data_IF_472911872558
#
_entry.id   IF_472911872558
#
_cell.length_a   1.000
_cell.length_b   1.000
_cell.length_c   1.000
_cell.angle_alpha   90.00
_cell.angle_beta   90.00
_cell.angle_gamma   90.00
#
_symmetry.space_group_name_H-M   'P 1'
#
loop_
_entity.id
_entity.type
_entity.pdbx_description
1 polymer ?
#
# COMPACT_ATOMS: atom_id res chain seq x y z
N UNK A 1 4.64 22.58 18.75
CA UNK A 1 4.02 21.32 17.95
C UNK A 1 3.73 21.58 16.55
N UNK A 2 4.00 19.95 15.85
CA UNK A 2 3.30 19.88 14.64
C UNK A 2 2.24 19.97 14.53
N UNK A 3 2.00 20.69 13.31
CA UNK A 3 0.67 20.95 12.90
C UNK A 3 0.23 19.32 12.35
N UNK A 4 -1.49 19.02 12.33
CA UNK A 4 -1.83 18.01 11.68
C UNK A 4 -1.64 17.82 10.30
N UNK A 5 -1.31 19.14 9.49
CA UNK A 5 -0.62 19.02 8.20
C UNK A 5 0.57 18.23 8.06
N UNK A 6 1.47 18.83 8.99
CA UNK A 6 2.95 18.14 8.93
C UNK A 6 2.91 16.65 9.27
N UNK A 7 1.95 16.32 10.51
CA UNK A 7 2.06 14.99 10.78
C UNK A 7 1.32 14.01 9.68
N UNK A 8 0.22 14.88 9.05
CA UNK A 8 -0.79 13.37 7.89
C UNK A 8 0.57 14.29 6.69
N UNK A 9 1.56 14.60 6.39
CA UNK A 9 2.76 14.62 4.97
C UNK A 9 3.81 13.41 5.34
N UNK A 10 4.22 13.71 6.83
CA UNK A 10 5.13 12.50 7.27
C UNK A 10 4.58 11.66 7.10
N UNK A 11 2.91 11.41 7.39
CA UNK A 11 2.51 9.48 7.37
C UNK A 11 2.59 9.47 5.84
N UNK A 12 2.30 10.55 5.22
CA UNK A 12 1.79 10.22 3.46
C UNK A 12 3.35 10.01 2.72
N UNK A 13 4.33 10.56 3.31
CA UNK A 13 5.69 9.90 3.00
C UNK A 13 6.38 8.93 3.37
N UNK A 14 5.74 8.26 4.75
CA UNK A 14 6.97 7.10 5.22
C UNK A 14 5.57 5.86 4.52
N UNK A 15 4.03 6.29 3.84
CA UNK A 15 3.56 5.38 3.54
C UNK A 15 4.35 4.99 2.26
N UNK A 16 4.34 5.93 1.15
CA UNK A 16 5.14 6.17 0.17
C UNK A 16 6.49 5.31 0.13
N UNK A 17 7.15 5.50 0.95
CA UNK A 17 8.47 5.01 0.96
C UNK A 17 7.84 3.16 0.94
N UNK A 18 7.51 3.10 2.32
CA UNK A 18 6.94 1.47 2.55
C UNK A 18 6.07 1.01 1.27
N UNK A 19 5.41 1.55 0.08
CA UNK A 19 5.13 1.00 -0.51
C UNK A 19 6.21 0.58 -1.84
N UNK A 20 6.83 1.87 -1.72
CA UNK A 20 7.98 1.84 -2.72
C UNK A 20 8.66 0.27 -2.58
N UNK A 21 8.95 -0.23 -1.43
CA UNK A 21 9.67 -1.28 -1.19
C UNK A 21 9.00 -2.63 -1.20
N UNK A 22 7.87 -2.80 -1.38
CA UNK A 22 7.03 -3.59 -1.42
C UNK A 22 7.67 -4.71 -2.63
N UNK A 23 7.15 -5.82 -3.06
CA UNK A 23 7.56 -6.79 -4.21
C UNK A 23 6.27 -6.05 -5.35
N UNK A 24 6.54 -6.26 -6.54
CA UNK A 24 5.99 -5.26 -7.45
C UNK A 24 4.69 -5.84 -7.42
N UNK A 25 4.06 -7.21 -7.52
CA UNK A 25 2.59 -7.27 -7.17
C UNK A 25 2.14 -6.76 -6.54
N UNK A 26 2.53 -6.69 -4.91
CA UNK A 26 1.62 -5.99 -3.96
C UNK A 26 2.05 -4.58 -4.03
N UNK A 27 2.58 -4.20 -4.70
CA UNK A 27 3.05 -2.53 -4.66
C UNK A 27 1.73 -2.41 -5.96
N UNK A 28 1.90 -3.19 -7.27
CA UNK A 28 0.91 -2.74 -7.87
C UNK A 28 -0.73 -2.46 -7.72
N UNK A 29 -0.95 -3.61 -6.79
CA UNK A 29 -2.69 -3.96 -6.62
C UNK A 29 -2.37 -2.27 -5.59
N UNK A 30 -1.88 -2.03 -4.44
CA UNK A 30 -2.15 -1.14 -3.54
C UNK A 30 -1.87 0.36 -4.14
N UNK A 31 -1.17 0.71 -5.14
CA UNK A 31 -0.79 1.17 -6.18
C UNK A 31 -2.41 1.77 -6.52
N UNK A 32 -3.35 0.97 -7.46
CA UNK A 32 -4.07 0.74 -7.94
C UNK A 32 -5.28 1.14 -7.02
N UNK A 33 -5.43 0.05 -5.80
CA UNK A 33 -6.76 0.32 -5.26
C UNK A 33 -6.77 2.10 -4.44
N UNK A 34 -5.29 2.30 -3.69
CA UNK A 34 -5.55 3.15 -3.14
C UNK A 34 -5.38 4.19 -3.82
N UNK A 35 -4.19 4.70 -4.54
CA UNK A 35 -4.27 5.69 -5.25
C UNK A 35 -4.67 6.03 -6.31
N UNK A 36 -4.96 5.17 -7.29
CA UNK A 36 -5.84 4.94 -8.22
C UNK A 36 -7.06 4.80 -8.29
N UNK A 37 -7.79 4.48 -6.85
CA UNK A 37 -9.47 4.14 -7.32
C UNK A 37 -9.73 3.40 -7.29
N UNK A 38 -9.27 2.52 -8.08
CA UNK A 38 -9.75 1.66 -8.89
C UNK A 38 -10.54 0.55 -8.63
N UNK A 39 -11.66 -0.14 -8.74
CA UNK A 39 -12.24 -1.33 -8.54
C UNK A 39 -11.79 -2.42 -8.33
N UNK A 40 -12.22 -3.42 -7.55
CA UNK A 40 -11.60 -4.72 -7.77
C UNK A 40 -11.87 -5.51 -9.46
N UNK A 41 -12.64 -5.13 -10.30
CA UNK A 41 -13.12 -5.75 -11.43
C UNK A 41 -11.90 -4.87 -12.43
N UNK A 42 -11.81 -3.90 -12.61
CA UNK A 42 -10.79 -3.14 -12.77
C UNK A 42 -9.29 -3.45 -12.79
N UNK A 43 -9.16 -3.45 -11.33
CA UNK A 43 -7.73 -4.13 -11.06
C UNK A 43 -7.88 -5.47 -11.83
N UNK A 44 -8.64 -6.66 -11.56
CA UNK A 44 -8.26 -7.98 -11.79
C UNK A 44 -8.58 -7.79 -14.16
N UNK A 45 -8.79 -6.93 -13.93
CA UNK A 45 -8.51 -7.21 -15.91
C UNK A 45 -7.07 -6.29 -15.98
N UNK A 46 -6.84 -5.35 -15.62
CA UNK A 46 -5.30 -4.86 -15.50
C UNK A 46 -4.23 -5.97 -15.29
N UNK A 47 -4.12 -6.73 -14.32
CA UNK A 47 -3.48 -7.78 -13.71
C UNK A 47 -3.68 -8.86 -14.01
N UNK A 48 -4.21 -8.99 -15.08
CA UNK A 48 -5.05 -10.11 -15.76
C UNK A 48 -4.89 -11.46 -14.39
N UNK A 49 -6.00 -11.01 -13.65
CA UNK A 49 -6.43 -12.24 -12.51
C UNK A 49 -7.48 -12.02 -12.30
N UNK A 50 -8.06 -13.45 -11.43
CA UNK A 50 -9.85 -13.08 -11.28
C UNK A 50 -9.76 -11.83 -9.94
N UNK A 51 -11.11 -11.94 -9.75
CA UNK A 51 -11.46 -10.80 -8.62
C UNK A 51 -10.59 -11.04 -7.42
N UNK A 52 -11.23 -12.47 -7.77
CA UNK A 52 -10.53 -13.16 -5.72
C UNK A 52 -9.20 -13.54 -5.82
N UNK A 53 -8.49 -13.75 -6.77
CA UNK A 53 -7.13 -13.43 -6.70
C UNK A 53 -6.99 -11.64 -6.64
N UNK A 54 -7.14 -11.35 -7.01
CA UNK A 54 -7.54 -9.23 -6.70
C UNK A 54 -7.29 -9.10 -5.61
N UNK A 55 -8.30 -9.54 -4.40
CA UNK A 55 -8.96 -9.82 -3.16
C UNK A 55 -7.82 -10.30 -2.39
N UNK A 56 -7.20 -11.76 -2.55
CA UNK A 56 -6.45 -12.01 -1.81
C UNK A 56 -5.24 -11.51 -1.99
N UNK A 57 -4.75 -11.21 -3.22
CA UNK A 57 -3.24 -10.39 -3.30
C UNK A 57 -3.10 -9.42 -2.43
N UNK A 58 -4.60 -8.62 -2.69
CA UNK A 58 -4.71 -7.17 -1.59
C UNK A 58 -4.60 -6.87 -0.17
N UNK A 59 -5.07 -8.63 0.11
CA UNK A 59 -5.20 -8.25 1.64
C UNK A 59 -4.01 -8.79 1.97
N UNK A 60 -2.75 -9.80 1.34
CA UNK A 60 -1.48 -10.04 1.56
C UNK A 60 -0.67 -8.94 1.68
N UNK A 61 -1.08 -8.22 0.22
CA UNK A 61 -0.17 -6.68 0.27
C UNK A 61 -0.20 -5.84 1.36
N UNK A 62 -1.34 -5.47 1.60
CA UNK A 62 -1.78 -4.91 3.44
C UNK A 62 -1.15 -5.50 3.92
N UNK A 63 -0.60 -6.67 4.50
CA UNK A 63 -0.23 -7.32 5.82
C UNK A 63 1.30 -6.69 5.24
N UNK A 64 1.74 -7.05 4.05
CA UNK A 64 3.04 -6.94 3.38
C UNK A 64 2.89 -5.23 3.98
N UNK A 65 2.59 -4.40 3.76
CA UNK A 65 2.90 -3.07 3.89
C UNK A 65 2.85 -3.26 5.25
N UNK A 66 1.85 -3.23 6.03
CA UNK A 66 2.13 -2.98 7.48
C UNK A 66 3.36 -3.49 8.27
N UNK A 67 3.81 -4.37 7.74
CA UNK A 67 5.48 -5.12 8.07
C UNK A 67 6.53 -4.13 7.61
N UNK A 68 6.03 -3.83 6.38
CA UNK A 68 7.34 -2.60 6.00
C UNK A 68 7.09 -1.20 7.11
N UNK A 69 5.77 -0.71 7.25
CA UNK A 69 5.73 0.41 7.76
C UNK A 69 6.69 0.02 9.65
N UNK A 70 6.06 -0.97 10.00
CA UNK A 70 6.35 -1.44 11.51
C UNK A 70 8.08 -1.23 10.90
N UNK A 71 8.64 -1.92 10.19
CA UNK A 71 10.34 -1.44 10.37
C UNK A 71 11.18 -0.16 9.69
N UNK A 72 10.06 0.79 9.31
CA UNK A 72 10.54 1.79 8.78
C UNK A 72 9.99 3.24 9.78
N UNK A 73 8.92 2.91 10.46
CA UNK A 73 8.47 3.51 11.14
C UNK A 73 8.63 3.46 12.62
N UNK A 74 9.30 2.31 12.76
CA UNK A 74 9.39 1.83 14.47
C UNK A 74 10.26 2.62 15.07
N UNK A 75 9.98 3.22 16.12
CA UNK A 75 11.14 4.01 16.84
C UNK A 75 11.83 2.94 17.26
N UNK A 76 13.30 2.54 17.22
CA UNK A 76 14.49 1.80 17.64
C UNK A 76 14.33 2.04 19.08
N UNK A 77 13.70 3.56 19.52
CA UNK A 77 13.58 3.13 21.04
C UNK A 77 15.16 2.80 21.77
#
# INVERSE_FOLDING_TARGET
>A
MPSQAAAREELAQQLAEAVARLDEPHRQVIQMRRFEEMDVPEIARRLDRSENAVRILYCRAIAALREAMKREGRDPA
#
